data_IF_230551867952
#
_entry.id   IF_230551867952
#
_cell.length_a   1.000
_cell.length_b   1.000
_cell.length_c   1.000
_cell.angle_alpha   90.00
_cell.angle_beta   90.00
_cell.angle_gamma   90.00
#
_symmetry.space_group_name_H-M   'P 1'
#
loop_
_entity.id
_entity.type
_entity.pdbx_description
1 polymer ?
#
# COMPACT_ATOMS: atom_id res chain seq x y z
N UNK A 1 -18.73 18.31 -19.04
CA UNK A 1 -20.27 18.29 -18.40
C UNK A 1 -20.86 16.82 -18.42
N UNK A 2 -21.30 16.49 -17.98
CA UNK A 2 -22.19 16.49 -16.38
C UNK A 2 -20.34 15.75 -15.33
N UNK A 3 -20.98 16.59 -14.28
CA UNK A 3 -19.70 16.49 -12.89
C UNK A 3 -20.12 15.31 -12.06
N UNK A 4 -20.72 14.63 -12.56
CA UNK A 4 -22.12 13.42 -11.56
C UNK A 4 -21.07 12.06 -11.21
N UNK A 5 -19.56 12.09 -11.43
CA UNK A 5 -18.73 11.08 -11.01
C UNK A 5 -18.43 11.30 -9.31
N UNK A 6 -17.99 12.69 -8.81
CA UNK A 6 -17.86 13.13 -7.69
C UNK A 6 -18.52 12.49 -6.98
N UNK A 7 -19.70 13.57 -6.64
CA UNK A 7 -20.45 12.89 -5.60
C UNK A 7 -21.31 12.37 -5.51
N UNK A 8 -20.49 10.99 -6.25
CA UNK A 8 -21.48 9.34 -6.06
C UNK A 8 -20.71 9.06 -5.36
N UNK A 9 -19.22 9.42 -4.81
CA UNK A 9 -18.23 8.88 -3.99
C UNK A 9 -18.03 9.33 -2.72
N UNK A 10 -18.74 10.72 -2.67
CA UNK A 10 -19.13 11.79 -1.29
C UNK A 10 -20.61 11.44 -0.28
N UNK A 11 -20.88 10.11 -1.22
CA UNK A 11 -22.48 9.95 -0.41
C UNK A 11 -22.00 8.77 0.38
N UNK A 12 -21.16 8.64 1.65
CA UNK A 12 -21.57 7.56 2.29
C UNK A 12 -22.58 7.45 2.87
N UNK A 13 -23.08 6.00 3.05
CA UNK A 13 -24.40 5.23 3.59
C UNK A 13 -25.01 6.23 4.48
N UNK A 14 -26.02 6.48 4.21
CA UNK A 14 -27.36 7.38 5.37
C UNK A 14 -26.70 6.79 6.44
N UNK A 15 -26.63 7.38 7.55
CA UNK A 15 -26.56 7.62 8.85
C UNK A 15 -27.28 6.89 9.35
N UNK A 16 -27.59 5.97 9.78
CA UNK A 16 -29.05 5.37 10.18
C UNK A 16 -29.69 6.09 11.55
N UNK A 17 -30.55 6.41 10.90
CA UNK A 17 -31.63 7.33 12.25
C UNK A 17 -31.88 6.32 13.65
N UNK A 18 -30.68 6.33 14.60
CA UNK A 18 -30.70 5.31 15.56
C UNK A 18 -31.89 5.16 15.69
N UNK A 19 -32.06 3.73 16.17
CA UNK A 19 -32.98 3.19 16.46
C UNK A 19 -33.58 3.80 17.98
N UNK A 20 -34.91 4.25 18.41
CA UNK A 20 -34.72 4.82 19.82
C UNK A 20 -34.88 3.28 20.47
N UNK A 21 -34.20 3.47 21.50
CA UNK A 21 -34.61 2.67 22.57
C UNK A 21 -36.05 2.76 23.22
N UNK A 22 -36.82 1.55 23.21
CA UNK A 22 -37.77 1.03 23.37
C UNK A 22 -38.33 1.85 25.20
N UNK A 23 -38.79 2.57 25.26
CA UNK A 23 -39.58 3.20 26.84
C UNK A 23 -39.60 4.68 26.97
N UNK A 24 -40.46 4.97 27.95
CA UNK A 24 -40.79 6.52 28.41
C UNK A 24 -39.72 7.25 28.70
N UNK A 25 -38.90 8.39 28.28
CA UNK A 25 -37.88 9.23 28.85
C UNK A 25 -38.68 10.78 29.73
N UNK A 26 -38.09 11.35 30.52
CA UNK A 26 -38.73 12.58 30.85
C UNK A 26 -38.97 13.63 29.87
N UNK A 27 -37.95 13.45 28.56
CA UNK A 27 -38.36 14.33 27.75
C UNK A 27 -39.48 14.16 26.79
N UNK A 28 -40.01 13.04 26.87
CA UNK A 28 -41.35 12.22 26.04
C UNK A 28 -42.29 13.21 26.88
N UNK A 29 -42.44 12.95 27.99
CA UNK A 29 -43.65 13.80 29.34
C UNK A 29 -43.64 14.76 28.75
N UNK A 30 -42.64 15.45 28.51
CA UNK A 30 -42.69 16.90 28.02
C UNK A 30 -43.52 17.37 26.82
N UNK A 31 -43.26 16.35 25.54
CA UNK A 31 -43.43 16.42 24.22
C UNK A 31 -44.95 15.72 24.09
N UNK A 32 -45.64 15.28 24.90
CA UNK A 32 -46.64 14.12 25.00
C UNK A 32 -48.01 15.40 24.80
N UNK A 33 -49.51 14.56 24.26
CA UNK A 33 -50.17 15.19 24.48
C UNK A 33 -50.51 15.28 26.90
N UNK A 34 -51.34 16.34 26.45
CA UNK A 34 -51.98 17.08 28.27
C UNK A 34 -52.43 15.62 28.46
N UNK A 35 -53.52 14.75 27.91
CA UNK A 35 -54.06 14.44 27.89
C UNK A 35 -53.02 12.43 28.75
N UNK A 36 -52.00 12.54 27.39
CA UNK A 36 -51.53 11.25 27.97
C UNK A 36 -50.74 11.43 29.11
N UNK A 37 -49.69 12.89 28.99
CA UNK A 37 -49.20 13.06 30.35
C UNK A 37 -49.77 12.87 31.64
N UNK A 38 -51.21 13.33 31.79
CA UNK A 38 -51.86 13.07 33.18
C UNK A 38 -52.14 11.65 33.19
N UNK A 39 -52.34 10.71 32.37
CA UNK A 39 -51.76 8.89 33.00
C UNK A 39 -50.98 8.57 33.07
N UNK A 40 -49.81 8.79 32.70
CA UNK A 40 -48.33 8.80 32.77
C UNK A 40 -48.04 9.27 34.03
N UNK A 41 -48.15 10.55 33.82
CA UNK A 41 -47.59 11.20 35.28
C UNK A 41 -48.49 10.23 36.86
N UNK A 42 -50.03 9.80 36.33
CA UNK A 42 -50.75 8.89 37.43
C UNK A 42 -49.99 7.42 37.24
N UNK A 43 -49.84 7.26 36.69
CA UNK A 43 -49.01 5.30 36.66
C UNK A 43 -47.83 5.43 37.06
N UNK A 44 -46.62 6.44 37.18
CA UNK A 44 -45.34 6.57 37.78
C UNK A 44 -45.55 6.66 39.11
N UNK A 45 -46.54 7.98 39.82
CA UNK A 45 -47.08 7.49 41.31
C UNK A 45 -47.78 6.28 41.62
N UNK A 46 -48.27 5.35 40.94
CA UNK A 46 -49.01 4.37 41.63
C UNK A 46 -48.55 3.23 41.15
N UNK A 47 -47.57 3.44 39.90
CA UNK A 47 -47.14 2.05 39.78
C UNK A 47 -47.86 0.92 39.12
N UNK A 48 -48.96 0.73 39.08
CA UNK A 48 -49.83 -0.12 38.21
C UNK A 48 -51.08 0.28 38.32
N UNK A 49 -51.98 0.41 37.41
CA UNK A 49 -53.58 0.93 37.33
C UNK A 49 -54.26 -0.43 36.29
N UNK A 50 -55.32 -0.31 36.86
CA UNK A 50 -56.69 -0.66 35.58
C UNK A 50 -57.30 0.44 35.02
N UNK A 51 -57.72 -0.09 33.76
CA UNK A 51 -58.28 1.29 32.86
C UNK A 51 -59.62 2.00 33.74
N UNK A 52 -60.35 1.04 34.79
CA UNK A 52 -61.29 1.21 35.34
C UNK A 52 -61.12 2.38 36.35
N UNK A 53 -59.73 2.18 37.21
CA UNK A 53 -58.90 3.10 38.53
C UNK A 53 -58.85 4.27 38.10
N UNK A 54 -58.40 4.35 36.48
CA UNK A 54 -57.85 5.62 36.33
C UNK A 54 -59.23 6.69 35.69
N UNK A 55 -60.01 5.98 34.68
CA UNK A 55 -60.94 7.00 34.58
C UNK A 55 -62.12 7.36 35.74
N UNK A 56 -62.49 6.09 36.81
CA UNK A 56 -62.52 6.77 37.91
C UNK A 56 -61.61 8.36 38.59
N UNK A 57 -60.70 7.91 38.83
CA UNK A 57 -59.61 9.32 39.15
C UNK A 57 -59.41 10.25 38.24
N UNK A 58 -59.39 10.44 36.93
CA UNK A 58 -59.79 11.32 35.94
C UNK A 58 -60.62 11.70 35.74
N UNK A 59 -62.37 11.15 36.26
CA UNK A 59 -63.17 11.72 35.86
C UNK A 59 -63.59 12.00 34.23
N UNK A 60 -63.11 11.07 33.71
CA UNK A 60 -63.06 10.47 31.93
C UNK A 60 -63.64 9.34 31.64
N UNK A 61 -64.27 9.17 30.78
CA UNK A 61 -64.90 8.01 30.42
C UNK A 61 -64.13 7.05 30.20
N UNK A 62 -64.23 5.40 30.27
CA UNK A 62 -63.73 3.94 30.17
C UNK A 62 -63.12 4.06 28.75
N UNK A 63 -63.73 4.41 28.07
CA UNK A 63 -63.22 4.01 26.73
C UNK A 63 -62.28 5.17 25.99
N UNK A 64 -62.24 6.37 26.56
CA UNK A 64 -61.07 7.44 26.19
C UNK A 64 -59.90 6.96 27.22
N UNK A 65 -59.78 6.41 28.61
CA UNK A 65 -58.56 6.24 28.94
C UNK A 65 -57.78 4.97 28.14
N UNK A 66 -58.77 4.26 27.85
CA UNK A 66 -58.41 2.77 27.03
C UNK A 66 -57.88 2.88 25.63
N UNK A 67 -58.17 4.54 25.48
CA UNK A 67 -57.62 4.66 23.79
C UNK A 67 -56.19 5.25 24.37
N UNK A 68 -56.01 6.03 25.54
CA UNK A 68 -54.71 6.61 25.62
C UNK A 68 -53.58 5.50 25.66
N UNK A 69 -54.12 4.66 26.88
CA UNK A 69 -53.59 3.75 27.59
C UNK A 69 -53.44 2.64 25.90
N UNK A 70 -53.88 1.80 25.36
CA UNK A 70 -53.35 1.70 23.83
C UNK A 70 -52.40 2.15 23.27
N UNK A 71 -52.65 3.64 22.80
CA UNK A 71 -52.01 4.70 22.42
C UNK A 71 -50.66 4.46 22.83
N UNK A 72 -49.92 4.60 23.94
CA UNK A 72 -49.16 4.67 24.95
C UNK A 72 -48.58 3.25 24.97
N UNK A 73 -49.35 2.17 24.77
CA UNK A 73 -48.56 0.66 24.58
C UNK A 73 -47.95 0.29 23.26
N UNK A 74 -48.88 1.34 22.31
CA UNK A 74 -48.48 1.31 21.02
C UNK A 74 -47.19 2.01 20.91
N UNK A 75 -46.53 2.92 21.45
CA UNK A 75 -45.96 4.02 21.76
C UNK A 75 -44.38 3.29 22.34
N UNK A 76 -44.64 1.76 23.04
CA UNK A 76 -44.01 1.54 23.99
C UNK A 76 -43.30 2.20 24.81
N UNK A 77 -44.14 3.06 25.50
CA UNK A 77 -44.00 3.75 27.12
C UNK A 77 -44.88 3.12 28.29
N UNK A 78 -45.02 1.96 28.07
CA UNK A 78 -46.50 1.26 28.90
C UNK A 78 -46.60 -0.17 28.31
N UNK A 79 -46.95 -0.88 29.00
CA UNK A 79 -46.83 -2.60 29.08
C UNK A 79 -48.02 -2.93 29.91
N UNK A 80 -48.30 -4.20 29.30
CA UNK A 80 -50.02 -4.84 30.16
C UNK A 80 -49.14 -5.83 30.97
N UNK A 81 -49.61 -6.28 32.59
CA UNK A 81 -49.24 -7.01 33.44
C UNK A 81 -50.17 -7.92 33.42
N UNK A 82 -50.20 -9.23 33.10
CA UNK A 82 -51.20 -10.59 33.26
C UNK A 82 -51.64 -10.87 34.73
N UNK A 83 -52.25 -9.97 35.52
CA UNK A 83 -52.79 -10.39 36.47
C UNK A 83 -54.63 -11.55 36.41
N UNK A 84 -54.18 -12.44 36.68
CA UNK A 84 -55.60 -13.49 36.96
C UNK A 84 -57.56 -12.74 36.95
N UNK A 85 -57.48 -11.46 36.24
CA UNK A 85 -59.14 -11.45 36.64
C UNK A 85 -58.82 -9.53 35.59
N UNK A 86 -57.82 -8.69 35.73
CA UNK A 86 -58.26 -7.55 34.96
C UNK A 86 -56.75 -6.98 34.39
N UNK A 87 -56.77 -6.35 33.40
CA UNK A 87 -55.59 -6.28 32.17
C UNK A 87 -55.05 -4.92 33.42
N UNK A 88 -53.75 -5.18 33.58
CA UNK A 88 -53.06 -3.65 34.91
C UNK A 88 -52.03 -3.29 33.52
N UNK A 89 -51.96 -1.94 33.76
CA UNK A 89 -51.07 -0.97 32.90
C UNK A 89 -49.61 -0.77 33.64
N UNK A 90 -48.77 -0.66 33.37
CA UNK A 90 -47.47 -0.26 33.65
C UNK A 90 -46.13 0.81 33.18
N UNK A 91 -45.85 1.66 33.47
CA UNK A 91 -44.85 2.11 33.02
C UNK A 91 -43.47 1.46 32.77
N UNK A 92 -42.80 1.47 31.03
CA UNK A 92 -41.80 1.05 30.78
C UNK A 92 -40.69 2.64 30.49
N UNK A 93 -40.07 2.79 31.67
CA UNK A 93 -38.99 3.92 31.64
C UNK A 93 -37.87 3.30 31.19
N UNK A 94 -37.23 4.12 30.22
CA UNK A 94 -36.23 4.06 29.24
C UNK A 94 -35.00 3.95 30.28
N UNK A 95 -34.24 3.45 29.59
CA UNK A 95 -32.65 3.58 30.74
C UNK A 95 -32.72 4.78 30.60
N UNK A 96 -32.62 5.48 31.86
CA UNK A 96 -31.67 6.86 32.13
C UNK A 96 -30.05 6.96 31.64
N UNK A 97 -30.41 7.39 30.37
CA UNK A 97 -28.62 7.97 29.82
C UNK A 97 -27.56 8.50 30.88
N UNK A 98 -27.25 8.15 31.95
CA UNK A 98 -25.66 7.99 32.29
C UNK A 98 -25.12 7.69 30.65
N UNK A 99 -23.87 8.63 30.55
CA UNK A 99 -23.60 8.68 28.90
C UNK A 99 -23.39 7.16 28.16
N UNK A 100 -23.92 6.30 27.59
CA UNK A 100 -23.82 5.36 27.33
C UNK A 100 -22.41 5.47 26.56
N UNK A 101 -21.76 4.37 27.06
CA UNK A 101 -20.26 4.77 26.22
C UNK A 101 -20.71 4.50 24.49
N UNK A 102 -19.99 5.14 23.91
CA UNK A 102 -19.67 5.08 22.10
C UNK A 102 -19.79 3.46 21.87
N UNK A 103 -20.22 2.53 21.24
CA UNK A 103 -20.43 0.90 20.67
C UNK A 103 -19.03 0.76 20.34
N UNK A 104 -18.61 1.60 19.83
CA UNK A 104 -17.02 1.77 18.81
C UNK A 104 -15.81 2.42 19.57
N UNK A 105 -15.07 1.16 20.37
CA UNK A 105 -14.33 1.46 21.63
C UNK A 105 -13.33 2.43 20.51
N UNK A 106 -12.63 2.38 19.42
CA UNK A 106 -11.80 3.30 18.53
C UNK A 106 -12.11 4.71 18.97
N UNK A 107 -13.20 5.28 19.02
CA UNK A 107 -13.86 6.77 19.09
C UNK A 107 -13.65 7.10 20.36
N UNK A 108 -13.60 6.41 21.47
CA UNK A 108 -12.92 6.62 23.11
C UNK A 108 -11.51 6.76 22.70
N UNK A 109 -10.68 5.75 21.98
CA UNK A 109 -9.36 6.06 21.72
C UNK A 109 -8.56 7.19 21.43
N UNK A 110 -9.14 7.46 19.83
CA UNK A 110 -9.18 8.35 18.80
C UNK A 110 -9.69 9.85 19.55
N UNK A 111 -10.15 9.85 20.52
CA UNK A 111 -10.64 11.33 20.84
C UNK A 111 -9.38 11.95 21.68
N UNK A 112 -8.48 13.11 20.92
CA UNK A 112 -7.66 14.04 21.74
C UNK A 112 -8.84 14.94 22.52
N UNK A 113 -9.37 14.51 23.30
CA UNK A 113 -9.53 15.08 24.37
C UNK A 113 -8.75 15.86 25.54
N UNK A 114 -8.50 17.47 25.99
CA UNK A 114 -7.58 17.89 26.58
C UNK A 114 -7.79 17.23 28.01
N UNK A 115 -8.55 16.30 28.28
CA UNK A 115 -8.99 16.18 29.82
C UNK A 115 -9.33 14.28 29.95
N UNK A 116 -8.96 14.19 31.30
CA UNK A 116 -8.67 12.87 31.55
C UNK A 116 -10.55 12.31 31.35
N UNK A 117 -10.22 11.01 31.08
CA UNK A 117 -11.26 10.55 31.64
C UNK A 117 -11.84 9.78 32.45
N UNK A 118 -12.78 9.87 33.78
CA UNK A 118 -12.41 9.57 34.79
C UNK A 118 -13.49 8.78 34.86
N UNK A 119 -13.45 7.24 35.71
CA UNK A 119 -14.19 6.14 35.99
C UNK A 119 -14.75 6.80 37.72
N UNK A 120 -15.83 6.84 38.18
CA UNK A 120 -16.08 6.91 39.52
C UNK A 120 -16.79 5.79 40.16
N UNK A 121 -16.05 4.83 41.10
CA UNK A 121 -16.63 3.87 41.84
C UNK A 121 -17.86 4.49 43.56
N UNK A 122 -18.39 3.65 43.62
CA UNK A 122 -19.13 4.66 45.41
C UNK A 122 -20.27 3.82 45.25
N UNK A 123 -20.65 3.74 46.51
CA UNK A 123 -21.77 3.44 47.49
C UNK A 123 -22.72 4.30 47.32
N UNK A 124 -24.28 3.54 46.24
CA UNK A 124 -25.34 3.91 46.03
C UNK A 124 -25.64 4.86 47.13
N UNK A 125 -25.73 4.50 48.39
CA UNK A 125 -26.15 5.85 49.51
C UNK A 125 -25.35 7.02 49.70
N UNK A 126 -24.16 7.55 49.12
CA UNK A 126 -23.08 8.35 48.70
C UNK A 126 -23.51 9.05 47.34
N UNK A 127 -24.77 8.27 46.62
CA UNK A 127 -25.66 9.39 45.18
C UNK A 127 -25.59 11.07 45.15
N UNK A 128 -25.94 11.62 45.86
CA UNK A 128 -26.43 12.71 46.20
C UNK A 128 -24.61 13.82 46.26
N UNK A 129 -23.75 12.98 47.15
CA UNK A 129 -22.18 13.62 46.83
C UNK A 129 -21.66 13.33 45.18
N UNK A 130 -21.83 12.37 45.22
CA UNK A 130 -21.68 11.98 43.79
C UNK A 130 -22.03 12.99 42.32
N UNK A 131 -23.49 13.23 42.77
CA UNK A 131 -23.92 13.65 41.34
C UNK A 131 -23.62 15.41 41.97
N UNK A 132 -23.32 15.63 42.84
CA UNK A 132 -22.27 17.13 42.88
C UNK A 132 -20.78 17.11 42.35
N UNK A 133 -20.07 15.90 42.80
CA UNK A 133 -18.75 15.89 42.22
C UNK A 133 -18.90 15.57 41.07
N UNK A 134 -19.77 14.62 40.41
CA UNK A 134 -19.91 14.37 38.67
C UNK A 134 -20.11 16.00 37.83
N UNK A 135 -21.07 16.79 38.45
CA UNK A 135 -21.31 17.96 38.04
C UNK A 135 -20.68 18.66 37.61
N UNK A 136 -19.93 18.54 39.39
CA UNK A 136 -18.47 19.60 38.90
C UNK A 136 -17.30 19.39 38.19
N UNK A 137 -17.10 17.83 38.17
CA UNK A 137 -16.11 17.36 36.84
C UNK A 137 -16.45 17.62 35.14
N UNK A 138 -17.76 17.85 35.15
CA UNK A 138 -18.43 17.77 34.26
C UNK A 138 -18.08 19.30 33.86
N UNK A 139 -18.32 19.99 34.44
CA UNK A 139 -18.23 21.15 34.15
C UNK A 139 -16.79 21.81 33.83
N UNK A 140 -16.09 21.06 34.11
CA UNK A 140 -14.81 21.48 33.56
C UNK A 140 -14.55 20.37 32.10
N UNK A 141 -15.35 20.06 31.43
CA UNK A 141 -15.08 19.36 30.21
C UNK A 141 -14.79 18.17 30.14
N UNK A 142 -15.02 17.42 31.10
CA UNK A 142 -14.07 15.44 31.57
C UNK A 142 -14.81 15.21 31.26
N UNK A 143 -14.82 13.86 30.55
CA UNK A 143 -15.76 12.83 30.34
C UNK A 143 -15.89 11.55 31.86
N UNK A 144 -16.79 11.55 32.35
CA UNK A 144 -16.88 11.16 33.59
C UNK A 144 -17.92 9.76 33.93
N UNK A 145 -17.54 8.88 33.88
CA UNK A 145 -18.49 7.43 34.16
C UNK A 145 -18.65 7.25 35.45
N UNK A 146 -20.17 6.92 35.55
CA UNK A 146 -20.79 6.46 36.93
C UNK A 146 -21.94 6.04 36.25
N UNK A 147 -21.79 4.43 37.67
CA UNK A 147 -22.81 3.88 37.17
C UNK A 147 -24.12 4.21 38.05
N UNK A 148 -25.23 5.31 37.95
CA UNK A 148 -26.52 5.78 38.80
C UNK A 148 -27.43 4.94 39.48
N UNK A 149 -27.40 3.15 39.02
CA UNK A 149 -28.16 2.46 38.73
C UNK A 149 -28.82 1.92 37.27
N UNK A 150 -28.18 1.25 36.94
CA UNK A 150 -29.02 0.19 36.21
C UNK A 150 -28.40 -1.31 36.38
N UNK A 151 -28.88 -1.71 37.16
CA UNK A 151 -28.58 -3.32 36.98
C UNK A 151 -30.26 -3.92 36.48
N UNK A 152 -29.71 -4.19 34.82
CA UNK A 152 -30.92 -5.48 33.94
C UNK A 152 -30.69 -6.55 34.49
N UNK A 153 -31.87 -7.43 35.30
CA UNK A 153 -32.27 -8.27 35.40
C UNK A 153 -31.67 -9.52 34.52
N UNK A 154 -31.16 -9.08 33.47
CA UNK A 154 -30.96 -9.90 32.50
C UNK A 154 -29.69 -9.83 31.81
N UNK A 155 -28.95 -9.14 31.43
CA UNK A 155 -27.68 -8.46 31.08
C UNK A 155 -26.46 -8.85 31.63
N UNK A 156 -25.36 -8.98 30.99
CA UNK A 156 -23.74 -9.33 31.62
C UNK A 156 -23.23 -7.72 31.91
N UNK A 157 -24.23 -7.04 33.04
CA UNK A 157 -23.33 -5.67 33.80
C UNK A 157 -22.36 -5.74 33.86
N UNK A 158 -22.10 -6.38 34.57
CA UNK A 158 -20.52 -6.56 35.09
C UNK A 158 -19.17 -6.44 33.66
N UNK A 159 -19.56 -6.48 32.74
CA UNK A 159 -18.92 -6.48 31.34
C UNK A 159 -18.86 -5.08 31.12
N UNK A 160 -19.96 -4.42 31.42
CA UNK A 160 -20.50 -2.84 30.76
C UNK A 160 -19.47 -1.98 31.77
N UNK A 161 -19.67 -2.68 33.09
CA UNK A 161 -18.67 -2.17 34.49
C UNK A 161 -17.18 -2.14 34.07
N UNK A 162 -16.54 -3.57 33.65
CA UNK A 162 -15.21 -3.60 32.98
C UNK A 162 -14.61 -2.89 31.99
N UNK A 163 -15.50 -2.64 31.02
CA UNK A 163 -15.30 -1.74 30.10
C UNK A 163 -15.21 -0.68 30.14
N UNK A 164 -15.91 -0.08 30.92
CA UNK A 164 -15.73 1.65 31.91
C UNK A 164 -14.65 1.37 32.29
N UNK A 165 -14.22 0.32 33.53
CA UNK A 165 -12.98 0.77 34.50
C UNK A 165 -11.57 0.29 32.80
N UNK A 166 -11.99 -0.39 31.86
CA UNK A 166 -10.55 -0.71 31.00
C UNK A 166 -10.38 0.29 30.17
N UNK A 167 -11.47 1.19 29.73
CA UNK A 167 -11.67 2.29 28.49
C UNK A 167 -11.07 3.65 29.62
N UNK A 168 -11.62 4.16 31.24
CA UNK A 168 -10.82 5.35 32.38
C UNK A 168 -9.35 5.16 31.81
N UNK A 169 -9.12 6.34 32.24
CA UNK A 169 -7.96 7.12 32.08
C UNK A 169 -7.50 7.23 34.19
N UNK A 170 -8.23 7.78 34.48
CA UNK A 170 -8.28 7.44 36.02
C UNK A 170 -9.50 7.07 36.73
N UNK A 171 -9.17 6.36 37.67
CA UNK A 171 -10.39 5.30 38.68
C UNK A 171 -10.27 6.03 39.93
N UNK A 172 -11.12 6.72 40.02
CA UNK A 172 -11.39 7.56 41.22
C UNK A 172 -12.62 6.97 42.63
N UNK A 173 -12.03 6.23 43.39
CA UNK A 173 -12.60 5.34 44.46
C UNK A 173 -13.09 6.38 45.51
N UNK A 174 -14.81 6.47 45.86
CA UNK A 174 -15.30 7.35 46.79
C UNK A 174 -15.22 6.51 48.55
N UNK A 175 -14.51 6.70 49.00
CA UNK A 175 -14.06 6.08 50.43
C UNK A 175 -15.73 6.79 50.96
N UNK A 176 -16.05 5.59 51.67
CA UNK A 176 -17.25 5.51 52.79
C UNK A 176 -17.49 4.16 53.68
N UNK A 177 -17.94 3.58 54.79
CA UNK A 177 -18.33 2.69 55.35
C UNK A 177 -18.94 1.43 54.55
N UNK A 178 -19.99 2.40 53.60
CA UNK A 178 -20.81 1.44 52.62
C UNK A 178 -20.34 1.16 51.30
N UNK A 179 -19.04 1.72 51.22
CA UNK A 179 -18.44 1.33 49.90
C UNK A 179 -16.97 0.22 50.06
N UNK A 180 -16.64 0.62 51.36
CA UNK A 180 -15.49 -0.17 51.74
C UNK A 180 -16.05 -1.84 51.87
N UNK A 181 -17.34 -1.76 52.62
CA UNK A 181 -18.01 -3.01 52.31
C UNK A 181 -18.96 -3.89 51.76
N UNK A 182 -19.18 -2.75 50.22
CA UNK A 182 -19.43 -3.41 49.21
C UNK A 182 -18.62 -4.49 48.20
N UNK A 183 -19.30 -5.54 48.21
CA UNK A 183 -18.83 -6.27 47.45
C UNK A 183 -18.44 -5.95 45.81
N UNK A 184 -19.28 -5.02 45.05
CA UNK A 184 -19.43 -4.77 44.19
C UNK A 184 -18.33 -3.49 43.89
N UNK A 185 -18.05 -2.72 44.66
CA UNK A 185 -16.78 -1.91 44.94
C UNK A 185 -15.48 -2.25 45.02
N UNK A 186 -15.74 -3.82 45.48
CA UNK A 186 -14.77 -4.58 45.78
C UNK A 186 -13.98 -5.31 44.77
N UNK A 187 -15.16 -5.77 43.78
CA UNK A 187 -14.45 -5.98 42.16
C UNK A 187 -14.27 -4.90 41.73
N UNK A 188 -14.55 -4.25 41.46
CA UNK A 188 -14.32 -2.79 40.63
C UNK A 188 -12.65 -2.28 40.66
N UNK A 189 -12.26 -2.32 42.42
CA UNK A 189 -11.11 -1.89 42.74
C UNK A 189 -10.19 -3.32 42.03
N UNK A 190 -10.44 -4.34 42.41
CA UNK A 190 -9.60 -5.58 41.56
C UNK A 190 -9.34 -5.28 40.58
N UNK A 191 -10.65 -4.82 39.89
CA UNK A 191 -10.13 -4.80 38.28
C UNK A 191 -9.58 -3.75 37.51
N UNK A 192 -9.36 -2.76 38.48
CA UNK A 192 -8.60 -1.16 38.58
C UNK A 192 -7.29 -1.64 38.88
N UNK A 193 -6.53 -1.63 39.59
CA UNK A 193 -5.68 -2.54 40.30
C UNK A 193 -5.17 -3.14 39.07
N UNK A 194 -6.04 -4.32 38.67
CA UNK A 194 -5.48 -5.74 37.57
C UNK A 194 -4.86 -5.25 36.65
N UNK A 195 -5.98 -3.99 35.86
CA UNK A 195 -5.11 -3.13 34.65
C UNK A 195 -4.04 -1.43 35.43
N UNK A 196 -4.09 -1.81 36.31
CA UNK A 196 -2.40 -0.69 36.80
C UNK A 196 -3.46 0.65 36.48
N UNK A 197 -4.28 0.62 36.57
CA UNK A 197 -5.15 1.81 36.31
C UNK A 197 -4.53 3.20 37.36
N UNK A 198 -4.86 4.28 36.94
CA UNK A 198 -4.49 5.55 37.78
C UNK A 198 -5.38 5.26 39.29
N UNK A 199 -5.37 5.00 40.30
CA UNK A 199 -6.00 5.12 41.52
C UNK A 199 -6.36 6.65 42.30
N UNK A 200 -7.35 7.03 42.45
CA UNK A 200 -7.54 8.37 43.32
C UNK A 200 -8.83 8.48 44.27
N UNK A 201 -8.26 8.14 45.76
CA UNK A 201 -8.88 7.90 46.60
C UNK A 201 -9.47 9.05 47.37
N UNK A 202 -10.92 9.63 47.10
CA UNK A 202 -11.85 10.33 47.42
C UNK A 202 -12.62 10.12 48.93
N UNK A 203 -12.18 11.17 50.16
CA UNK A 203 -12.93 10.26 51.61
C UNK A 203 -13.81 11.56 51.30
N UNK A 204 -15.41 10.58 51.49
CA UNK A 204 -16.22 11.08 51.62
C UNK A 204 -17.04 11.09 53.31
N UNK A 205 -16.63 9.87 54.26
CA UNK A 205 -16.96 9.50 54.92
C UNK A 205 -15.37 8.49 55.86
N UNK A 206 -15.09 9.07 57.03
CA UNK A 206 -14.29 8.39 57.84
C UNK A 206 -14.45 7.35 58.15
N UNK A 207 -13.16 6.26 57.82
CA UNK A 207 -12.88 4.43 57.35
C UNK A 207 -11.69 4.24 58.23
N UNK A 208 -11.76 3.28 58.53
CA UNK A 208 -10.32 2.83 59.49
C UNK A 208 -9.56 2.45 58.07
N UNK A 209 -8.22 2.88 58.17
CA UNK A 209 -7.39 3.01 56.94
C UNK A 209 -7.06 1.11 56.66
N UNK A 210 -7.13 0.20 57.27
CA UNK A 210 -6.82 -0.76 57.63
C UNK A 210 -8.21 -1.83 57.08
N UNK A 211 -9.76 -1.19 56.74
CA UNK A 211 -10.45 -1.87 55.92
C UNK A 211 -10.54 -1.42 54.58
N UNK A 212 -10.21 -0.46 54.42
CA UNK A 212 -9.66 0.66 52.91
C UNK A 212 -9.10 -1.34 52.24
N UNK A 213 -9.03 -0.93 50.53
CA UNK A 213 -8.35 -2.02 50.21
C UNK A 213 -6.48 -1.24 50.06
N UNK A 214 -5.73 -1.74 50.10
CA UNK A 214 -4.35 -2.17 50.54
C UNK A 214 -3.74 -0.95 49.46
N UNK A 215 -4.28 -0.84 47.99
CA UNK A 215 -3.90 -0.24 47.19
C UNK A 215 -4.17 1.17 47.24
N UNK A 216 -5.49 1.86 47.83
CA UNK A 216 -5.73 2.73 47.64
C UNK A 216 -5.41 3.57 49.41
N UNK A 217 -4.92 2.70 50.14
CA UNK A 217 -5.10 3.04 51.49
C UNK A 217 -3.01 3.66 51.96
N UNK A 218 -2.44 2.87 50.92
CA UNK A 218 -1.14 3.57 50.52
C UNK A 218 -1.06 4.96 49.85
N UNK A 219 -1.87 5.27 49.26
CA UNK A 219 -2.26 6.64 48.33
C UNK A 219 -2.41 8.09 49.28
N UNK A 220 -1.97 8.54 48.65
CA UNK A 220 -2.34 10.27 49.67
C UNK A 220 -4.24 10.55 49.47
N UNK A 221 -4.79 10.58 50.23
CA UNK A 221 -6.25 11.10 50.57
C UNK A 221 -6.56 12.05 50.46
N UNK A 222 -7.96 12.30 49.27
CA UNK A 222 -8.49 13.49 49.27
C UNK A 222 -9.70 13.34 49.94
N UNK A 223 -10.12 14.69 51.36
CA UNK A 223 -10.92 14.56 51.83
C UNK A 223 -11.69 15.98 50.92
N UNK A 224 -13.27 14.73 51.43
CA UNK A 224 -14.51 15.52 51.19
C UNK A 224 -15.95 15.59 52.10
N UNK A 225 -15.16 15.57 53.62
CA UNK A 225 -16.03 15.22 54.22
C UNK A 225 -16.98 16.28 54.79
N UNK A 226 -18.18 16.44 55.48
CA UNK A 226 -19.11 17.35 55.34
C UNK A 226 -18.58 18.66 56.03
N UNK A 227 -17.39 18.76 56.76
CA UNK A 227 -16.90 19.56 57.32
C UNK A 227 -15.62 20.37 56.87
N UNK A 228 -15.34 19.55 55.83
CA UNK A 228 -14.23 20.10 54.77
C UNK A 228 -14.52 20.94 53.30
N UNK A 229 -13.85 22.11 53.29
CA UNK A 229 -14.17 23.06 51.88
C UNK A 229 -14.42 22.06 50.54
N UNK A 230 -15.44 22.14 49.93
CA UNK A 230 -15.34 21.60 48.77
C UNK A 230 -14.83 21.92 47.83
N UNK A 231 -14.92 23.10 47.35
CA UNK A 231 -13.71 24.29 46.46
C UNK A 231 -12.69 23.73 46.51
N UNK A 232 -11.64 24.21 47.11
CA UNK A 232 -10.46 23.73 47.38
C UNK A 232 -10.14 22.22 47.44
N UNK A 233 -10.45 21.42 47.66
CA UNK A 233 -10.55 20.05 47.80
C UNK A 233 -10.95 19.63 46.29
N UNK A 234 -11.81 19.86 45.43
CA UNK A 234 -12.01 19.93 44.12
C UNK A 234 -11.16 20.72 43.25
N UNK A 235 -10.46 21.27 43.75
CA UNK A 235 -9.18 21.74 42.39
C UNK A 235 -8.24 21.15 42.69
N UNK A 236 -7.45 20.60 44.06
CA UNK A 236 -6.63 19.70 44.27
C UNK A 236 -6.76 18.45 43.31
N UNK A 237 -8.31 17.77 43.79
CA UNK A 237 -8.69 16.49 42.76
C UNK A 237 -8.46 17.38 41.09
N UNK A 238 -8.74 18.34 40.61
CA UNK A 238 -8.22 18.34 39.38
C UNK A 238 -7.06 18.40 38.78
N UNK A 239 -6.23 19.00 39.58
CA UNK A 239 -5.13 19.01 39.36
C UNK A 239 -4.10 17.66 39.45
N UNK A 240 -4.50 16.52 40.75
CA UNK A 240 -4.20 15.63 40.29
C UNK A 240 -4.58 14.65 39.04
N UNK A 241 -6.01 14.70 39.20
CA UNK A 241 -6.29 14.24 37.50
C UNK A 241 -5.34 14.72 36.12
N UNK A 242 -5.24 15.79 36.15
CA UNK A 242 -4.13 16.44 35.07
C UNK A 242 -2.78 16.14 35.09
N UNK A 243 -2.38 15.79 36.18
CA UNK A 243 -1.08 15.08 36.38
C UNK A 243 -0.46 14.35 35.31
N UNK A 244 0.93 14.37 34.58
CA UNK A 244 1.12 13.59 33.64
C UNK A 244 0.19 12.91 32.84
N UNK A 245 -1.09 13.62 32.39
CA UNK A 245 -1.82 12.69 31.86
C UNK A 245 -1.98 12.24 30.28
N UNK A 246 -1.11 12.65 29.53
CA UNK A 246 -0.56 12.31 28.16
C UNK A 246 -0.26 10.92 28.33
N UNK A 247 0.83 10.79 29.29
CA UNK A 247 1.51 9.23 30.04
C UNK A 247 0.23 8.32 30.44
N UNK A 248 -0.87 9.13 30.87
CA UNK A 248 -1.92 7.81 31.35
C UNK A 248 -2.84 7.43 30.60
N UNK A 249 -2.77 8.50 29.77
CA UNK A 249 -3.80 8.26 27.86
C UNK A 249 -3.36 7.22 27.50
N UNK A 250 -1.60 7.83 27.37
CA UNK A 250 -1.10 6.33 26.36
C UNK A 250 -0.99 4.80 26.87
N UNK A 251 -0.92 5.06 28.05
CA UNK A 251 -1.39 3.46 29.43
C UNK A 251 -2.56 3.30 29.58
N UNK A 252 -3.91 3.73 28.70
CA UNK A 252 -5.17 3.31 28.92
C UNK A 252 -5.35 2.88 27.50
N UNK A 253 -4.97 4.35 26.45
CA UNK A 253 -4.92 3.58 24.66
C UNK A 253 -4.44 2.35 24.47
N UNK A 254 -2.91 1.55 24.99
CA UNK A 254 -1.96 0.95 24.78
C UNK A 254 -2.91 -0.52 25.57
N UNK A 255 -3.18 -0.18 26.98
CA UNK A 255 -4.14 -1.07 27.68
C UNK A 255 -5.42 -1.25 27.05
N UNK A 256 -6.27 -1.22 26.03
CA UNK A 256 -7.48 -1.20 25.36
C UNK A 256 -7.04 -1.79 23.75
N UNK A 257 -6.27 -1.67 23.46
CA UNK A 257 -5.69 -2.44 22.14
C UNK A 257 -5.20 -3.78 22.38
N UNK A 258 -4.26 -3.77 23.78
CA UNK A 258 -3.70 -4.91 24.28
C UNK A 258 -5.09 -6.04 24.79
N UNK A 259 -6.28 -5.34 25.63
CA UNK A 259 -6.88 -6.48 25.51
C UNK A 259 -7.90 -6.99 24.38
N UNK A 260 -8.32 -5.98 23.85
CA UNK A 260 -9.33 -6.20 22.12
C UNK A 260 -8.09 -7.44 21.19
N UNK A 261 -6.35 -6.92 21.02
CA UNK A 261 -5.90 -7.99 21.00
C UNK A 261 -5.97 -9.85 21.45
N UNK A 262 -6.26 -9.49 22.91
CA UNK A 262 -6.18 -11.03 23.93
C UNK A 262 -7.57 -11.28 23.53
N UNK A 263 -8.59 -10.65 23.64
CA UNK A 263 -10.01 -10.84 23.53
C UNK A 263 -10.42 -11.78 21.87
N UNK A 264 -9.82 -11.19 21.22
CA UNK A 264 -9.61 -11.70 19.55
C UNK A 264 -8.45 -13.26 18.98
N UNK A 265 -8.21 -13.84 20.46
CA UNK A 265 -7.25 -15.16 19.94
C UNK A 265 -5.88 -14.23 19.82
N UNK A 266 -5.26 -13.05 20.02
CA UNK A 266 -4.31 -12.71 19.47
C UNK A 266 -3.95 -12.53 18.25
N UNK A 267 -4.87 -12.17 17.41
CA UNK A 267 -4.60 -12.33 16.16
C UNK A 267 -3.41 -11.03 15.18
N UNK A 268 -2.99 -11.30 14.55
CA UNK A 268 -2.19 -10.61 14.05
C UNK A 268 -2.51 -9.07 13.16
N UNK A 269 -4.00 -8.94 12.67
CA UNK A 269 -4.40 -8.16 12.21
C UNK A 269 -4.52 -6.91 13.72
N UNK A 270 -4.76 -7.25 14.37
CA UNK A 270 -4.78 -6.12 15.60
C UNK A 270 -3.53 -5.86 16.33
N UNK A 271 -2.05 -6.22 15.43
CA UNK A 271 -0.91 -5.89 16.11
C UNK A 271 -0.40 -4.29 15.47
N UNK A 272 0.30 -3.92 16.70
CA UNK A 272 0.81 -2.51 16.60
C UNK A 272 1.60 -2.57 14.83
N UNK A 273 2.05 -1.52 14.38
CA UNK A 273 2.96 -1.05 13.21
C UNK A 273 3.69 0.11 13.27
N UNK A 274 4.40 0.08 12.43
CA UNK A 274 5.46 1.78 12.18
C UNK A 274 5.60 2.73 13.34
N UNK A 275 5.04 3.63 13.61
CA UNK A 275 4.78 4.64 14.01
C UNK A 275 3.88 4.06 15.57
N UNK A 276 2.59 3.70 15.29
CA UNK A 276 2.12 3.23 16.58
C UNK A 276 2.51 2.18 17.58
N UNK A 277 3.53 1.16 16.92
CA UNK A 277 4.46 0.26 17.71
C UNK A 277 6.08 1.30 18.27
N UNK A 278 6.48 2.27 17.74
CA UNK A 278 7.45 3.26 17.87
C UNK A 278 6.85 4.00 19.29
N UNK A 279 5.58 4.24 19.32
CA UNK A 279 5.03 5.02 20.36
C UNK A 279 4.86 3.91 21.70
N UNK A 280 4.61 2.71 21.13
CA UNK A 280 4.11 2.05 22.41
C UNK A 280 5.68 1.36 22.77
N UNK A 281 6.57 1.31 21.98
CA UNK A 281 7.87 0.93 23.00
C UNK A 281 8.22 2.02 23.83
N UNK A 282 8.13 3.70 22.84
CA UNK A 282 8.50 4.42 24.40
C UNK A 282 7.78 4.84 25.51
N UNK A 283 6.52 4.35 25.67
CA UNK A 283 5.51 4.10 26.14
C UNK A 283 6.17 3.40 27.66
N UNK A 284 6.59 1.95 26.99
CA UNK A 284 6.87 1.41 27.72
C UNK A 284 8.66 1.36 28.41
N UNK A 285 9.15 2.01 27.99
CA UNK A 285 10.66 2.79 28.23
C UNK A 285 10.32 3.77 28.81
N UNK A 286 9.49 4.42 29.16
CA UNK A 286 9.07 5.72 30.14
C UNK A 286 7.98 4.88 31.42
N UNK A 287 7.48 3.76 31.46
CA UNK A 287 6.86 3.61 32.38
C UNK A 287 7.69 2.98 33.46
N UNK A 288 8.91 2.50 33.16
CA UNK A 288 9.75 2.24 34.15
C UNK A 288 9.78 3.40 35.42
N UNK A 289 9.89 4.52 35.04
CA UNK A 289 10.14 5.81 35.91
C UNK A 289 8.46 6.32 36.22
N UNK A 290 7.39 6.27 35.51
CA UNK A 290 6.00 6.80 35.83
C UNK A 290 5.22 5.92 36.71
N UNK A 291 3.94 6.52 37.05
CA UNK A 291 3.17 5.53 37.60
C UNK A 291 1.87 6.08 36.35
N UNK A 292 1.17 4.97 36.20
CA UNK A 292 0.57 3.71 36.23
C UNK A 292 1.87 2.93 35.70
N UNK A 293 2.74 2.20 36.26
CA UNK A 293 3.55 1.01 35.75
C UNK A 293 3.01 0.42 34.28
N UNK A 294 3.86 -0.04 33.40
CA UNK A 294 3.09 -1.36 32.24
C UNK A 294 2.47 -2.14 32.63
N UNK A 295 1.58 -2.78 32.21
CA UNK A 295 1.29 -4.55 33.08
C UNK A 295 1.89 -5.55 31.77
N UNK A 296 2.03 -6.99 32.61
CA UNK A 296 2.81 -7.70 31.45
C UNK A 296 2.04 -7.74 30.14
N UNK A 297 0.34 -7.66 30.21
CA UNK A 297 -0.29 -7.32 28.92
C UNK A 297 0.17 -6.70 27.91
N UNK A 298 1.07 -5.21 28.80
CA UNK A 298 1.07 -3.93 27.66
C UNK A 298 2.18 -4.97 26.88
N UNK A 299 3.41 -5.42 27.87
CA UNK A 299 4.90 -6.16 27.31
C UNK A 299 4.51 -6.94 26.12
N UNK A 300 3.80 -8.06 26.56
CA UNK A 300 3.12 -9.06 25.95
C UNK A 300 3.00 -8.19 24.63
N UNK A 301 2.48 -8.10 24.52
CA UNK A 301 1.48 -7.07 23.00
C UNK A 301 2.62 -6.09 22.49
N UNK A 302 3.46 -5.38 22.74
CA UNK A 302 4.02 -4.91 21.99
C UNK A 302 5.08 -5.77 21.52
N UNK A 303 5.61 -6.81 22.62
CA UNK A 303 6.61 -7.65 22.06
C UNK A 303 6.16 -8.42 20.66
N UNK A 304 4.78 -9.06 20.88
CA UNK A 304 4.31 -9.82 19.82
C UNK A 304 4.23 -8.77 18.31
N UNK A 305 3.75 -7.79 18.95
CA UNK A 305 4.10 -6.49 17.35
C UNK A 305 5.05 -5.98 16.53
N UNK A 306 6.23 -6.24 17.66
CA UNK A 306 7.75 -5.93 17.29
C UNK A 306 7.92 -6.98 16.29
N UNK A 307 7.45 -8.60 17.07
CA UNK A 307 8.46 -10.02 16.28
C UNK A 307 7.61 -9.94 15.46
N UNK A 308 6.31 -9.74 14.92
CA UNK A 308 5.40 -9.42 13.53
C UNK A 308 5.67 -8.67 12.73
N UNK A 309 6.14 -7.59 12.93
CA UNK A 309 6.45 -6.19 11.96
C UNK A 309 8.55 -6.73 11.83
N UNK A 310 8.98 -7.25 12.82
CA UNK A 310 10.13 -7.74 12.23
C UNK A 310 10.50 -9.14 10.71
N UNK A 311 9.48 -9.79 11.38
CA UNK A 311 8.75 -11.26 10.66
C UNK A 311 8.47 -10.73 8.55
N UNK A 312 7.51 -9.39 8.88
CA UNK A 312 7.09 -8.58 7.75
C UNK A 312 8.25 -8.06 7.02
N UNK A 313 9.16 -7.23 7.46
CA UNK A 313 10.30 -6.54 7.18
C UNK A 313 11.57 -8.12 6.85
N UNK A 314 11.41 -8.51 7.29
CA UNK A 314 12.57 -10.29 6.73
C UNK A 314 11.74 -10.31 5.87
N UNK A 315 10.02 -10.67 5.46
CA UNK A 315 9.56 -11.31 4.04
C UNK A 315 9.85 -10.39 2.96
N UNK A 316 9.99 -8.82 3.23
CA UNK A 316 9.69 -8.33 2.22
C UNK A 316 11.44 -8.26 1.95
N UNK A 317 12.23 -7.84 3.14
CA UNK A 317 13.61 -7.80 2.08
C UNK A 317 13.98 -9.59 1.32
N UNK A 318 13.62 -10.54 1.81
CA UNK A 318 13.77 -11.67 1.22
C UNK A 318 12.81 -11.89 -0.26
N UNK A 319 11.82 -11.09 -0.08
CA UNK A 319 11.00 -10.87 -1.95
C UNK A 319 11.81 -10.03 -2.49
N UNK A 320 12.52 -8.79 -2.10
CA UNK A 320 13.42 -7.68 -3.06
C UNK A 320 14.88 -8.78 -3.36
N UNK A 321 15.21 -9.71 -2.72
CA UNK A 321 16.37 -10.07 -2.88
C UNK A 321 15.88 -11.35 -3.68
N UNK A 322 14.61 -12.00 -3.82
CA UNK A 322 14.79 -13.00 -4.57
C UNK A 322 14.47 -12.27 -6.30
N UNK A 323 14.01 -10.91 -6.09
CA UNK A 323 13.87 -10.47 -7.79
C UNK A 323 14.90 -10.43 -8.04
N UNK A 324 15.85 -9.50 -7.46
CA UNK A 324 17.33 -9.46 -8.00
C UNK A 324 17.87 -10.47 -8.27
N UNK A 325 17.50 -11.61 -7.29
CA UNK A 325 19.05 -12.91 -8.36
C UNK A 325 18.02 -13.27 -9.41
N UNK A 326 17.15 -13.05 -9.78
CA UNK A 326 16.11 -13.55 -10.97
C UNK A 326 16.56 -12.56 -12.22
N UNK A 327 17.08 -11.59 -11.55
CA UNK A 327 17.72 -10.23 -12.65
C UNK A 327 19.32 -10.50 -13.19
N UNK A 328 19.96 -10.84 -11.84
CA UNK A 328 21.26 -11.49 -11.79
C UNK A 328 21.70 -12.62 -12.82
N UNK A 329 20.53 -13.69 -12.86
CA UNK A 329 20.40 -14.75 -14.34
C UNK A 329 20.10 -14.38 -14.82
N UNK A 330 18.97 -13.45 -15.63
CA UNK A 330 18.57 -12.55 -17.09
C UNK A 330 19.83 -12.13 -17.26
N UNK A 331 20.49 -11.24 -16.62
CA UNK A 331 21.30 -10.39 -17.12
C UNK A 331 22.69 -11.18 -17.43
N UNK A 332 23.14 -12.67 -16.87
CA UNK A 332 24.13 -13.56 -17.07
C UNK A 332 24.00 -14.19 -18.48
N UNK A 333 22.41 -14.30 -18.49
CA UNK A 333 22.34 -15.17 -19.93
C UNK A 333 21.97 -14.09 -21.09
N UNK A 334 21.56 -13.01 -20.73
CA UNK A 334 22.09 -11.57 -21.50
C UNK A 334 23.56 -11.75 -22.38
N UNK A 335 24.15 -11.65 -21.38
CA UNK A 335 25.24 -11.28 -21.58
C UNK A 335 26.40 -12.47 -21.85
N UNK A 336 26.60 -13.84 -22.01
CA UNK A 336 26.79 -14.62 -22.27
C UNK A 336 26.09 -14.75 -23.83
N UNK A 337 24.82 -14.46 -24.34
CA UNK A 337 24.05 -14.98 -25.77
C UNK A 337 24.98 -13.64 -26.38
N UNK A 338 25.09 -12.18 -25.27
CA UNK A 338 25.92 -11.22 -26.39
C UNK A 338 27.39 -11.36 -26.68
N UNK A 339 27.83 -12.17 -26.15
CA UNK A 339 29.52 -12.72 -26.57
C UNK A 339 29.65 -13.77 -27.34
N UNK A 340 28.62 -14.28 -27.33
CA UNK A 340 28.31 -15.86 -28.64
C UNK A 340 27.89 -14.40 -30.22
N UNK A 341 27.15 -13.62 -30.00
CA UNK A 341 26.93 -13.42 -31.25
C UNK A 341 28.08 -12.24 -31.43
N UNK A 342 28.74 -11.49 -30.70
CA UNK A 342 29.59 -11.05 -31.23
C UNK A 342 31.10 -11.46 -32.05
N UNK A 343 31.15 -13.03 -31.04
CA UNK A 343 32.07 -14.08 -31.64
C UNK A 343 31.61 -14.29 -32.94
N UNK A 344 30.20 -14.82 -32.99
CA UNK A 344 29.73 -15.27 -34.27
C UNK A 344 30.43 -14.74 -35.57
N UNK A 345 29.86 -12.87 -35.06
CA UNK A 345 30.13 -12.00 -36.32
C UNK A 345 31.31 -11.68 -36.47
N UNK A 346 32.73 -11.85 -35.57
CA UNK A 346 34.01 -12.03 -35.66
C UNK A 346 34.08 -13.34 -37.03
N UNK A 347 34.02 -14.02 -36.69
CA UNK A 347 34.05 -15.49 -37.03
C UNK A 347 33.44 -14.88 -38.58
N UNK A 348 32.28 -14.66 -39.03
CA UNK A 348 31.85 -14.55 -39.77
C UNK A 348 32.20 -13.63 -40.89
N UNK A 349 32.89 -12.45 -40.44
CA UNK A 349 33.84 -10.92 -40.99
C UNK A 349 35.43 -11.61 -41.92
N UNK A 350 35.66 -12.70 -40.38
CA UNK A 350 37.18 -13.52 -41.16
C UNK A 350 36.73 -14.20 -42.79
N UNK A 351 35.77 -14.68 -42.22
CA UNK A 351 35.33 -16.02 -43.71
C UNK A 351 34.89 -15.16 -44.61
N UNK A 352 34.46 -14.27 -44.57
CA UNK A 352 33.99 -12.90 -45.79
C UNK A 352 35.11 -12.68 -46.42
N UNK A 353 36.49 -11.94 -45.43
CA UNK A 353 37.67 -11.40 -45.71
C UNK A 353 38.41 -12.34 -46.52
N UNK A 354 38.46 -13.88 -46.78
CA UNK A 354 39.31 -15.23 -46.85
C UNK A 354 38.26 -15.13 -48.36
N UNK A 355 37.03 -15.12 -48.24
CA UNK A 355 36.63 -15.37 -49.12
C UNK A 355 36.61 -14.51 -50.39
N UNK A 356 36.65 -12.85 -50.45
CA UNK A 356 37.12 -11.86 -50.89
C UNK A 356 38.77 -12.09 -51.42
N UNK A 357 39.48 -12.26 -50.68
CA UNK A 357 40.80 -12.77 -51.16
C UNK A 357 41.39 -13.94 -52.05
N UNK A 358 40.47 -14.86 -52.10
CA UNK A 358 40.08 -16.00 -52.66
C UNK A 358 39.66 -15.62 -54.34
N UNK A 359 38.71 -15.09 -54.18
CA UNK A 359 37.89 -14.43 -55.45
C UNK A 359 39.64 -13.60 -56.17
N UNK A 360 39.71 -12.71 -55.17
CA UNK A 360 40.93 -11.65 -56.26
C UNK A 360 42.05 -12.53 -56.85
N UNK A 361 42.27 -13.33 -55.89
CA UNK A 361 43.33 -14.43 -56.12
C UNK A 361 42.91 -15.31 -57.63
N UNK A 362 41.84 -15.37 -57.60
CA UNK A 362 41.52 -16.39 -58.61
C UNK A 362 40.80 -15.67 -60.05
N UNK A 363 41.02 -14.51 -59.98
CA UNK A 363 40.86 -13.67 -61.02
C UNK A 363 41.70 -12.83 -61.62
N UNK A 364 43.11 -12.80 -60.88
CA UNK A 364 44.34 -12.81 -61.47
C UNK A 364 44.95 -13.74 -62.03
N UNK A 365 44.96 -15.07 -61.34
CA UNK A 365 45.58 -16.34 -62.10
C UNK A 365 45.05 -16.61 -63.13
N UNK A 366 43.68 -16.03 -63.13
CA UNK A 366 42.75 -16.50 -64.87
C UNK A 366 43.58 -15.38 -65.32
N UNK A 367 43.93 -14.30 -65.64
CA UNK A 367 44.69 -12.87 -66.13
C UNK A 367 45.57 -13.46 -66.76
N UNK A 368 46.59 -14.62 -65.71
CA UNK A 368 48.50 -14.38 -65.79
C UNK A 368 48.06 -16.10 -66.66
N UNK A 369 47.26 -16.93 -66.63
CA UNK A 369 47.29 -17.72 -67.68
C UNK A 369 46.65 -17.42 -68.96
N UNK A 370 45.76 -16.67 -69.20
CA UNK A 370 45.75 -16.16 -70.65
C UNK A 370 46.72 -15.41 -71.17
N UNK A 371 47.51 -14.76 -70.52
CA UNK A 371 48.30 -13.76 -70.87
C UNK A 371 49.75 -15.07 -71.22
N UNK A 372 49.72 -16.06 -70.62
CA UNK A 372 50.81 -16.79 -70.86
C UNK A 372 50.52 -18.02 -71.96
N UNK A 373 49.15 -18.19 -72.02
CA UNK A 373 48.71 -18.92 -73.71
C UNK A 373 48.54 -17.89 -74.57
N UNK A 374 48.85 -16.82 -74.62
CA UNK A 374 48.98 -15.98 -75.92
C UNK A 374 50.32 -15.56 -76.09
N UNK A 375 51.08 -15.70 -75.37
CA UNK A 375 53.18 -15.65 -75.27
C UNK A 375 53.43 -17.20 -76.31
N UNK A 376 52.96 -18.01 -75.30
CA UNK A 376 53.34 -19.31 -75.88
C UNK A 376 52.75 -20.26 -77.28
N UNK A 377 51.23 -19.55 -77.86
CA UNK A 377 51.02 -19.75 -78.99
C UNK A 377 51.43 -18.82 -80.07
N UNK A 378 51.75 -17.87 -79.70
CA UNK A 378 52.86 -16.72 -80.86
C UNK A 378 54.10 -17.39 -80.94
N UNK A 379 54.24 -18.34 -80.07
CA UNK A 379 55.66 -19.02 -80.22
C UNK A 379 55.51 -20.35 -81.39
N UNK A 380 54.86 -20.77 -80.84
CA UNK A 380 54.48 -22.08 -81.66
C UNK A 380 53.66 -21.84 -83.16
N UNK A 381 53.65 -20.52 -83.82
CA UNK A 381 53.27 -19.77 -85.09
C UNK A 381 52.06 -20.01 -85.38
N UNK A 382 51.12 -20.27 -84.12
CA UNK A 382 49.65 -19.84 -84.36
C UNK A 382 48.89 -18.80 -84.29
N UNK A 383 49.40 -17.60 -85.52
CA UNK A 383 48.90 -16.47 -85.07
C UNK A 383 47.53 -16.06 -84.56
N UNK A 384 46.02 -16.88 -84.95
CA UNK A 384 45.38 -15.72 -85.00
C UNK A 384 44.40 -16.69 -83.40
N UNK A 385 44.64 -17.95 -82.84
CA UNK A 385 45.03 -18.58 -81.76
C UNK A 385 45.44 -17.27 -80.59
N UNK A 386 46.74 -16.73 -81.20
CA UNK A 386 47.42 -15.52 -80.33
C UNK A 386 46.61 -14.51 -79.40
N UNK A 387 46.22 -14.20 -80.84
CA UNK A 387 45.73 -12.91 -80.91
C UNK A 387 44.11 -13.01 -80.25
N UNK A 388 43.77 -13.71 -80.27
CA UNK A 388 42.65 -14.38 -79.40
C UNK A 388 42.97 -14.55 -78.50
N UNK A 389 43.86 -14.76 -77.47
CA UNK A 389 44.21 -15.11 -76.30
C UNK A 389 44.51 -13.68 -76.18
N UNK A 390 45.32 -12.84 -76.87
CA UNK A 390 46.12 -11.79 -76.16
C UNK A 390 44.74 -10.37 -76.12
N UNK A 391 43.96 -10.55 -76.88
CA UNK A 391 42.63 -9.77 -76.79
C UNK A 391 41.77 -10.68 -75.42
N UNK A 392 41.56 -11.33 -75.55
CA UNK A 392 40.75 -12.19 -74.57
C UNK A 392 41.57 -11.80 -72.59
N UNK A 393 42.63 -11.96 -73.03
CA UNK A 393 43.58 -11.50 -71.60
C UNK A 393 43.30 -9.86 -71.45
N UNK A 394 43.25 -8.97 -72.60
CA UNK A 394 43.15 -7.46 -72.48
C UNK A 394 41.94 -6.88 -71.67
N UNK A 395 41.38 -7.59 -72.28
CA UNK A 395 39.16 -7.79 -72.31
C UNK A 395 39.30 -7.92 -70.19
N UNK A 396 39.97 -9.61 -70.26
CA UNK A 396 39.87 -10.13 -68.77
C UNK A 396 40.89 -8.52 -67.82
N UNK A 397 41.75 -8.21 -68.06
CA UNK A 397 42.32 -7.19 -67.40
C UNK A 397 41.75 -5.67 -67.03
N UNK A 398 40.89 -5.49 -68.32
CA UNK A 398 39.93 -4.26 -67.49
C UNK A 398 38.87 -4.69 -66.70
N UNK A 399 38.45 -6.02 -67.16
CA UNK A 399 37.48 -6.37 -65.95
C UNK A 399 38.11 -6.36 -63.98
N UNK A 400 39.29 -6.31 -64.31
CA UNK A 400 40.11 -6.65 -62.73
C UNK A 400 39.59 -4.68 -62.40
N UNK A 401 39.59 -5.62 -60.63
CA UNK A 401 39.57 -4.18 -59.86
C UNK A 401 40.80 -3.60 -59.73
N UNK A 402 40.26 -2.27 -59.57
CA UNK A 402 41.46 -1.18 -59.91
C UNK A 402 42.70 -0.90 -59.48
N UNK A 403 42.47 -1.66 -57.73
CA UNK A 403 43.50 -1.58 -57.43
C UNK A 403 44.81 -3.24 -57.40
N UNK A 404 43.76 -3.94 -58.26
CA UNK A 404 45.25 -5.31 -58.90
C UNK A 404 45.60 -4.58 -60.62
N UNK A 405 44.94 -3.48 -60.95
CA UNK A 405 45.38 -3.18 -61.99
C UNK A 405 47.00 -2.38 -61.86
N UNK A 406 48.38 -3.22 -62.32
CA UNK A 406 49.47 -3.17 -62.20
C UNK A 406 49.78 -2.21 -63.79
N UNK A 407 50.93 -1.31 -63.03
CA UNK A 407 51.69 -0.51 -65.00
C UNK A 407 52.16 -1.52 -65.90
N UNK A 408 53.06 -3.04 -64.59
CA UNK A 408 53.36 -3.78 -65.22
C UNK A 408 52.40 -4.63 -65.85
N UNK A 409 51.09 -5.33 -65.63
CA UNK A 409 50.46 -5.81 -66.34
C UNK A 409 49.64 -5.63 -67.35
N UNK A 410 49.69 -3.95 -67.49
CA UNK A 410 48.84 -2.74 -68.64
C UNK A 410 50.33 -3.51 -69.72
N UNK A 411 51.57 -3.25 -69.42
CA UNK A 411 52.75 -3.14 -70.42
C UNK A 411 52.56 -4.47 -70.90
N UNK A 412 52.56 -5.45 -70.36
CA UNK A 412 53.04 -7.01 -70.64
C UNK A 412 51.32 -7.33 -71.51
N UNK A 413 50.20 -6.80 -71.53
CA UNK A 413 48.99 -7.01 -71.89
C UNK A 413 49.03 -6.39 -73.39
N UNK A 414 49.59 -5.28 -73.07
CA UNK A 414 50.11 -4.52 -74.55
C UNK A 414 50.97 -4.90 -75.61
N UNK A 415 52.08 -5.43 -74.51
CA UNK A 415 52.79 -6.40 -75.22
C UNK A 415 53.02 -7.38 -75.92
N UNK A 416 51.78 -8.37 -75.30
CA UNK A 416 51.47 -9.59 -75.67
C UNK A 416 50.43 -9.46 -77.28
N UNK A 417 49.55 -8.01 -77.41
CA UNK A 417 48.80 -8.01 -78.29
C UNK A 417 49.60 -7.22 -79.59
N UNK A 418 50.53 -6.79 -79.62
CA UNK A 418 51.29 -5.86 -80.25
C UNK A 418 52.25 -7.33 -80.66
N UNK A 419 52.63 -8.10 -80.17
CA UNK A 419 53.23 -9.46 -80.86
C UNK A 419 52.32 -10.42 -81.33
N UNK A 420 51.56 -10.30 -81.31
CA UNK A 420 50.46 -10.86 -81.79
C UNK A 420 50.45 -10.49 -83.35
N UNK A 421 50.02 -8.63 -83.16
CA UNK A 421 49.63 -8.46 -84.26
C UNK A 421 50.96 -8.47 -85.28
N UNK A 422 52.13 -8.25 -84.59
CA UNK A 422 53.56 -8.54 -85.47
C UNK A 422 53.60 -9.63 -86.37
N UNK A 423 53.06 -10.74 -85.44
CA UNK A 423 53.26 -12.51 -86.43
C UNK A 423 52.06 -12.04 -87.24
N UNK A 424 51.12 -12.08 -87.40
CA UNK A 424 50.58 -11.51 -88.21
C UNK A 424 50.28 -11.08 -89.38
N UNK A 425 51.07 -9.71 -89.26
CA UNK A 425 51.90 -8.67 -90.05
C UNK A 425 52.59 -9.67 -90.91
N UNK A 426 53.64 -9.97 -90.56
CA UNK A 426 54.91 -10.57 -90.62
C UNK A 426 54.07 -12.36 -91.48
N UNK A 427 52.81 -12.50 -91.11
CA UNK A 427 52.70 -13.83 -92.47
C UNK A 427 51.31 -13.27 -93.06
N UNK A 428 51.30 -11.88 -93.35
CA UNK A 428 50.27 -11.14 -94.17
C UNK A 428 51.02 -10.84 -95.50
N UNK A 429 52.69 -10.93 -95.59
CA UNK A 429 53.72 -10.25 -96.49
C UNK A 429 53.62 -11.25 -96.95
N UNK A 430 53.11 -13.00 -97.21
CA UNK A 430 53.42 -14.14 -98.12
C UNK A 430 52.41 -14.41 -97.83
N UNK A 431 50.77 -14.44 -98.03
CA UNK A 431 49.92 -14.89 -98.30
C UNK A 431 48.66 -14.49 -97.36
N UNK A 432 47.20 -13.83 -97.66
CA UNK A 432 46.24 -13.71 -96.53
C UNK A 432 45.10 -14.90 -96.11
N UNK A 433 45.04 -15.13 -94.94
CA UNK A 433 44.53 -16.07 -94.53
C UNK A 433 42.97 -16.11 -94.64
N UNK A 434 42.39 -17.37 -94.91
CA UNK A 434 40.93 -17.77 -95.44
C UNK A 434 40.01 -18.00 -94.18
N UNK A 435 40.28 -17.54 -92.84
CA UNK A 435 39.60 -18.06 -92.09
C UNK A 435 39.43 -17.07 -90.74
N UNK A 436 39.37 -15.80 -90.54
CA UNK A 436 38.85 -15.33 -89.17
C UNK A 436 37.22 -15.40 -88.84
N UNK A 437 37.47 -15.73 -88.16
CA UNK A 437 36.22 -16.08 -86.77
C UNK A 437 34.85 -14.81 -87.01
N UNK A 438 33.89 -14.89 -86.94
CA UNK A 438 32.81 -13.93 -87.22
C UNK A 438 32.92 -12.68 -86.38
N UNK A 439 33.52 -12.93 -85.20
CA UNK A 439 34.05 -12.08 -83.99
C UNK A 439 35.14 -11.25 -83.95
N UNK A 440 36.28 -11.97 -84.51
CA UNK A 440 37.09 -11.08 -84.95
C UNK A 440 37.71 -9.73 -84.71
N UNK A 441 36.41 -9.03 -85.78
CA UNK A 441 36.15 -7.65 -86.30
C UNK A 441 35.87 -6.79 -85.04
N UNK A 442 34.73 -7.33 -84.26
CA UNK A 442 34.46 -6.80 -83.26
C UNK A 442 35.31 -6.47 -81.82
N UNK A 443 36.04 -7.73 -82.07
CA UNK A 443 36.99 -7.22 -80.94
C UNK A 443 37.99 -6.62 -81.50
N UNK A 444 38.83 -6.93 -82.67
CA UNK A 444 39.25 -5.84 -82.82
C UNK A 444 39.09 -4.24 -83.24
N UNK A 445 38.01 -4.38 -83.41
CA UNK A 445 37.59 -2.79 -83.12
C UNK A 445 37.62 -2.20 -82.10
N UNK A 446 37.03 -2.99 -81.18
CA UNK A 446 37.29 -2.29 -80.00
C UNK A 446 39.00 -2.09 -79.18
N UNK A 447 39.72 -2.80 -79.60
CA UNK A 447 41.09 -3.10 -79.43
C UNK A 447 41.87 -1.96 -80.21
N UNK A 448 41.39 -1.74 -81.28
CA UNK A 448 41.74 -0.74 -81.73
C UNK A 448 41.67 0.71 -81.49
N UNK A 449 40.13 0.97 -80.84
CA UNK A 449 39.97 2.24 -80.55
C UNK A 449 41.01 2.69 -79.11
N UNK A 450 40.75 1.38 -78.46
CA UNK A 450 42.18 1.54 -77.28
C UNK A 450 43.73 2.13 -77.53
N UNK A 451 43.77 1.55 -78.80
CA UNK A 451 45.38 1.99 -78.95
C UNK A 451 45.14 3.59 -80.00
N UNK A 452 44.62 3.85 -80.70
CA UNK A 452 44.47 5.36 -80.70
C UNK A 452 44.15 6.09 -79.63
N UNK A 453 43.05 5.77 -78.65
CA UNK A 453 43.31 6.63 -77.19
C UNK A 453 44.66 6.84 -76.69
N UNK A 454 45.24 5.66 -76.74
CA UNK A 454 46.54 5.42 -75.83
C UNK A 454 47.87 5.91 -76.46
N UNK A 455 48.25 5.45 -77.70
CA UNK A 455 49.26 5.97 -78.51
C UNK A 455 49.36 7.56 -78.87
N UNK A 456 48.09 8.24 -78.53
CA UNK A 456 48.33 9.82 -78.64
C UNK A 456 49.24 10.26 -77.65
N UNK A 457 50.12 9.51 -76.64
CA UNK A 457 51.07 10.24 -75.74
C UNK A 457 52.56 9.61 -76.68
N UNK A 458 52.61 8.72 -77.52
CA UNK A 458 53.87 8.46 -78.00
C UNK A 458 53.89 8.92 -79.42
N UNK A 459 53.61 8.69 -80.07
CA UNK A 459 53.33 9.12 -81.49
C UNK A 459 52.76 10.94 -82.66
N UNK A 460 53.15 11.07 -83.13
CA UNK A 460 53.08 12.24 -83.89
C UNK A 460 51.92 12.04 -84.54
N UNK A 461 50.62 12.26 -84.90
CA UNK A 461 49.28 12.09 -85.84
C UNK A 461 49.95 12.15 -87.27
N UNK A 462 51.08 12.91 -87.76
CA UNK A 462 51.40 12.69 -89.20
C UNK A 462 51.95 11.30 -89.57
N UNK A 463 52.30 10.33 -89.05
CA UNK A 463 52.59 9.35 -89.17
C UNK A 463 51.55 8.08 -89.40
N UNK A 464 50.27 8.07 -88.40
CA UNK A 464 49.46 7.19 -88.80
C UNK A 464 48.68 6.73 -89.79
N UNK A 465 48.53 8.00 -90.97
CA UNK A 465 47.89 7.82 -92.23
C UNK A 465 48.27 7.11 -92.95
N UNK A 466 49.99 6.79 -92.98
CA UNK A 466 50.57 6.02 -93.92
C UNK A 466 50.10 4.72 -94.18
N UNK A 467 50.40 4.11 -93.37
CA UNK A 467 49.81 2.89 -93.20
C UNK A 467 48.58 2.15 -93.42
N UNK A 468 47.28 2.44 -93.23
CA UNK A 468 46.36 1.79 -93.08
C UNK A 468 45.01 2.95 -93.61
N UNK A 469 44.27 3.06 -94.50
CA UNK A 469 43.64 4.01 -94.72
C UNK A 469 42.47 3.10 -94.57
N UNK A 470 41.67 3.36 -93.96
CA UNK A 470 40.68 2.83 -92.68
C UNK A 470 39.32 3.07 -93.88
N UNK A 471 38.26 2.44 -94.78
CA UNK A 471 37.39 2.64 -95.52
C UNK A 471 35.90 3.02 -94.42
#
# INVERSE_FOLDING_TARGET
MGDDGLDALLAGPPIGRRVRSPGLRVADILTMPEDQQTVVNWLIRHYEATPAALAQHLNWDTNQVQAHLEDLLNQGYVYTVDGRGACTYRVKLAPKSGRQMPTDVWQVLDRDSEQANVFISYSRRNKEFVQQLHSALEATGREVWVDWDSIPVAGDWWQEIQLGIELADTFLFVISPDSVASKVCGQEIEAAVKHHKRLVPVVFEDVPPEQVHPELARLNWMFFRAEDDFQPSFQRLLAALDQDLDYVRSHTRLLVRALEWERHGRDMSYLLRGADLDRANEHLAQGEKQEPHPTDLHHRYVLASAEAEANLQDRELGRQAAVLAEQRRWLRVVTVVSVVAVGMGGISGLLLQRARQAQTQAELGHWQARQHLATVLSQTNQPWDALLAATQAGVSWQRLPSDLRSPQGQAQTQASLTQALATIEALSADDPPTTASADLPRLLQRSCAYLTENAATQFSAAEADLYWPCP
#
